data_IF_285344985434
#
_entry.id   IF_285344985434
#
_cell.length_a   1.000
_cell.length_b   1.000
_cell.length_c   1.000
_cell.angle_alpha   90.00
_cell.angle_beta   90.00
_cell.angle_gamma   90.00
#
_symmetry.space_group_name_H-M   'P 1'
#
loop_
_entity.id
_entity.type
_entity.pdbx_description
1 polymer ?
#
# COMPACT_ATOMS: atom_id res chain seq x y z
N UNK A 1 16.53 5.30 15.32
CA UNK A 1 17.11 6.00 14.29
C UNK A 1 16.04 6.79 13.93
N UNK A 2 16.50 7.63 13.32
CA UNK A 2 15.40 8.52 12.48
C UNK A 2 15.48 8.07 10.79
N UNK A 3 14.03 7.92 10.69
CA UNK A 3 14.00 7.37 9.34
C UNK A 3 13.93 8.13 8.16
N UNK A 4 14.95 8.07 7.14
CA UNK A 4 14.93 8.86 6.17
C UNK A 4 14.40 8.09 4.53
N UNK A 5 13.45 8.65 4.09
CA UNK A 5 13.25 8.01 2.78
C UNK A 5 13.28 8.72 1.18
N UNK A 6 14.16 8.38 0.96
CA UNK A 6 14.79 8.63 -0.70
C UNK A 6 13.20 8.20 -1.69
N UNK A 7 12.48 9.48 -1.91
CA UNK A 7 11.24 9.51 -3.02
C UNK A 7 11.70 8.65 -4.27
N UNK A 8 13.59 8.77 -5.07
CA UNK A 8 14.01 8.15 -6.05
C UNK A 8 13.90 6.80 -5.83
N UNK A 9 13.83 6.26 -4.72
CA UNK A 9 13.97 5.04 -4.57
C UNK A 9 12.68 3.84 -3.93
N UNK A 10 11.59 4.84 -3.69
CA UNK A 10 10.52 4.28 -2.85
C UNK A 10 9.72 4.18 -4.41
N UNK A 11 9.53 3.01 -5.32
CA UNK A 11 8.92 2.58 -6.39
C UNK A 11 7.95 1.24 -6.10
N UNK A 12 6.81 1.27 -6.40
CA UNK A 12 6.16 0.83 -6.85
C UNK A 12 6.27 -0.44 -7.80
N UNK A 13 6.19 -1.38 -7.39
CA UNK A 13 6.69 -2.90 -8.28
C UNK A 13 5.12 -3.90 -7.88
N UNK A 14 4.75 -3.58 -8.76
CA UNK A 14 3.28 -4.23 -8.65
C UNK A 14 3.58 -6.09 -9.15
N UNK A 15 4.23 -6.15 -9.74
CA UNK A 15 4.44 -7.35 -10.42
C UNK A 15 5.33 -8.46 -8.70
N UNK A 16 5.61 -8.03 -8.17
CA UNK A 16 5.95 -8.72 -6.87
C UNK A 16 5.07 -8.28 -5.53
N UNK A 17 4.02 -7.48 -6.01
CA UNK A 17 3.14 -7.31 -4.99
C UNK A 17 2.26 -8.56 -4.84
N UNK A 18 1.51 -8.70 -3.79
CA UNK A 18 0.20 -9.21 -4.04
C UNK A 18 -1.36 -8.26 -4.12
N UNK A 19 -0.86 -7.54 -5.10
CA UNK A 19 -2.07 -6.60 -5.25
C UNK A 19 -2.87 -5.49 -4.08
N UNK A 20 -2.11 -6.12 -3.02
CA UNK A 20 -2.21 -5.67 -1.83
C UNK A 20 -3.38 -3.54 -1.96
N UNK A 21 -2.79 -2.82 -2.68
CA UNK A 21 -3.06 -1.31 -2.77
C UNK A 21 -4.56 -1.59 -3.56
N UNK A 22 -4.17 -2.39 -4.97
CA UNK A 22 -5.18 -2.74 -5.54
C UNK A 22 -6.56 -2.97 -4.93
N UNK A 23 -6.43 -3.62 -3.94
CA UNK A 23 -7.75 -4.51 -3.12
C UNK A 23 -8.01 -3.42 -2.11
N UNK A 24 -6.77 -2.88 -0.78
CA UNK A 24 -7.17 -1.95 -0.20
C UNK A 24 -7.93 -1.14 -0.47
N UNK A 25 -7.78 -0.35 -1.51
CA UNK A 25 -8.05 0.95 -1.40
C UNK A 25 -9.15 1.33 -2.11
N UNK A 26 -10.21 2.15 -1.99
CA UNK A 26 -11.15 2.80 -2.24
C UNK A 26 -11.22 3.82 -3.42
N UNK A 27 -12.49 3.06 -4.75
CA UNK A 27 -12.36 4.21 -5.61
C UNK A 27 -13.57 4.38 -6.32
N UNK A 28 -13.84 5.75 -6.53
CA UNK A 28 -15.56 5.91 -7.50
C UNK A 28 -15.18 6.45 -9.06
N UNK A 29 -15.39 5.79 -9.83
CA UNK A 29 -15.83 6.30 -11.39
C UNK A 29 -17.22 6.69 -11.39
N UNK A 30 -17.46 7.19 -12.55
CA UNK A 30 -19.01 7.74 -12.96
C UNK A 30 -20.00 6.31 -12.78
N UNK A 31 -19.52 5.42 -13.65
CA UNK A 31 -20.14 4.01 -13.70
C UNK A 31 -19.74 3.30 -13.53
N UNK A 32 -18.69 3.04 -11.88
CA UNK A 32 -18.01 1.85 -11.46
C UNK A 32 -17.40 2.33 -9.84
N UNK A 33 -18.19 1.65 -8.67
CA UNK A 33 -17.90 1.89 -7.15
C UNK A 33 -17.04 0.67 -7.15
N UNK A 34 -15.85 0.73 -6.68
CA UNK A 34 -14.97 0.02 -5.64
C UNK A 34 -15.24 0.21 -4.44
N UNK A 35 -15.49 -0.38 -3.76
CA UNK A 35 -15.56 -0.33 -2.29
C UNK A 35 -14.35 -0.48 -1.44
N UNK A 36 -13.52 -0.23 -0.44
CA UNK A 36 -12.25 -0.67 0.14
C UNK A 36 -12.23 -2.44 0.15
N UNK A 37 -11.59 -2.70 0.54
CA UNK A 37 -10.41 -4.19 0.67
C UNK A 37 -11.85 -5.33 -0.36
N UNK A 38 -12.19 -4.70 -1.38
CA UNK A 38 -12.66 -5.20 -2.37
C UNK A 38 -11.88 -5.73 -3.92
N UNK A 39 -11.71 -6.48 -4.41
CA UNK A 39 -10.77 -6.50 -5.99
C UNK A 39 -11.67 -5.95 -6.75
N UNK A 40 -11.16 -5.12 -7.46
CA UNK A 40 -12.11 -4.35 -9.25
C UNK A 40 -12.13 -5.59 -9.42
N UNK A 41 -12.71 -5.70 -10.48
CA UNK A 41 -13.42 -6.33 -11.46
C UNK A 41 -12.67 -6.61 -12.56
N UNK A 42 -10.88 -5.76 -12.82
CA UNK A 42 -10.01 -6.64 -13.84
C UNK A 42 -8.72 -7.23 -12.97
N UNK A 43 -9.30 -7.21 -11.80
CA UNK A 43 -7.77 -7.64 -11.02
C UNK A 43 -8.44 -9.53 -11.29
N UNK A 44 -6.86 -9.76 -11.57
CA UNK A 44 -6.29 -11.77 -11.62
C UNK A 44 -5.71 -11.74 -10.08
N UNK A 45 -7.20 -12.27 -9.49
CA UNK A 45 -6.90 -12.71 -8.21
C UNK A 45 -6.12 -13.99 -8.03
N UNK A 46 -5.67 -14.28 -8.73
CA UNK A 46 -4.61 -16.06 -8.43
C UNK A 46 -3.14 -15.24 -9.23
N UNK A 47 -3.23 -13.99 -9.75
CA UNK A 47 -1.51 -13.53 -10.36
C UNK A 47 -1.16 -12.23 -9.37
N UNK A 48 -2.62 -11.46 -8.79
CA UNK A 48 -2.74 -10.41 -8.38
C UNK A 48 -1.97 -8.98 -9.48
N UNK A 49 -2.49 -9.40 -10.52
CA UNK A 49 -2.26 -7.99 -11.37
C UNK A 49 -3.48 -7.65 -12.65
N UNK A 50 -3.13 -6.79 -12.81
CA UNK A 50 -4.33 -5.81 -13.67
C UNK A 50 -4.68 -6.35 -15.06
N UNK A 51 -5.71 -7.45 -15.24
CA UNK A 51 -5.78 -7.70 -17.10
C UNK A 51 -5.95 -6.45 -17.86
N UNK A 52 -6.20 -4.98 -17.42
CA UNK A 52 -5.83 -3.92 -18.54
C UNK A 52 -5.17 -3.16 -17.93
N UNK A 53 -4.09 -3.37 -17.62
CA UNK A 53 -3.04 -1.91 -16.75
C UNK A 53 -2.40 -1.02 -18.12
N UNK A 54 -2.52 -1.62 -18.88
CA UNK A 54 -1.79 -0.75 -20.19
C UNK A 54 -3.21 -0.29 -20.92
N UNK A 55 -3.93 -0.07 -20.68
CA UNK A 55 -5.43 0.46 -21.14
C UNK A 55 -5.99 1.35 -20.05
N UNK A 56 -5.60 1.39 -19.15
CA UNK A 56 -6.48 1.98 -17.77
C UNK A 56 -7.06 3.63 -18.49
N UNK A 57 -6.07 3.85 -18.88
CA UNK A 57 -6.63 5.22 -19.16
C UNK A 57 -7.76 5.37 -20.37
N UNK A 58 -7.20 4.18 -21.19
CA UNK A 58 -8.56 4.19 -22.27
C UNK A 58 -9.77 3.63 -21.61
N UNK A 59 -9.72 2.59 -20.81
CA UNK A 59 -11.19 2.16 -20.08
C UNK A 59 -11.52 3.27 -18.90
N UNK A 60 -10.86 4.33 -18.60
CA UNK A 60 -11.98 5.30 -17.33
C UNK A 60 -10.86 5.07 -16.67
N UNK A 61 -10.05 4.78 -16.31
CA UNK A 61 -9.04 4.24 -14.51
C UNK A 61 -8.57 5.34 -14.39
N UNK A 62 -8.39 6.06 -14.61
CA UNK A 62 -7.14 7.04 -14.57
C UNK A 62 -6.54 7.32 -13.52
N UNK A 63 -7.62 7.53 -12.45
CA UNK A 63 -7.17 7.31 -11.02
C UNK A 63 -6.04 6.10 -10.24
N UNK A 64 -6.40 5.22 -11.23
CA UNK A 64 -5.63 3.90 -10.82
C UNK A 64 -3.85 3.81 -11.50
N UNK A 65 -4.27 4.82 -12.79
CA UNK A 65 -3.27 4.96 -13.60
C UNK A 65 -1.77 5.79 -12.94
N UNK A 66 -2.18 6.60 -12.41
CA UNK A 66 -1.89 7.99 -11.49
C UNK A 66 -1.28 7.83 -10.26
N UNK A 67 -1.84 6.49 -9.30
CA UNK A 67 -2.23 6.14 -8.43
C UNK A 67 -0.65 5.52 -8.03
N UNK A 68 0.29 5.93 -6.78
CA UNK A 68 1.03 5.69 -6.74
C UNK A 68 1.32 4.98 -5.17
N UNK A 69 1.69 3.88 -4.98
CA UNK A 69 1.83 3.61 -3.15
C UNK A 69 3.41 3.79 -2.73
N UNK A 70 3.98 4.20 -3.74
CA UNK A 70 5.68 4.57 -2.61
C UNK A 70 6.41 3.63 -2.15
N UNK A 71 6.07 2.14 -2.79
CA UNK A 71 6.44 0.91 -2.32
C UNK A 71 5.73 0.32 -1.50
N UNK A 72 4.95 1.09 -0.32
CA UNK A 72 4.46 0.04 0.44
C UNK A 72 3.71 -1.18 0.11
N UNK A 73 2.83 -1.27 -0.92
CA UNK A 73 2.14 -2.00 -1.01
C UNK A 73 2.93 -3.26 -1.21
N UNK A 74 4.74 -3.57 -1.83
CA UNK A 74 5.51 -4.74 -2.30
C UNK A 74 5.96 -4.97 -0.42
N UNK A 75 6.31 -3.63 0.55
CA UNK A 75 6.64 -4.00 1.86
C UNK A 75 5.74 -4.64 2.62
N UNK A 76 4.71 -4.61 2.18
CA UNK A 76 3.67 -4.95 3.25
C UNK A 76 3.51 -6.56 2.87
N UNK A 77 3.07 -6.55 1.72
CA UNK A 77 3.41 -8.31 0.86
C UNK A 77 4.44 -9.10 1.79
N UNK A 78 5.89 -8.26 1.12
CA UNK A 78 7.10 -9.06 1.96
C UNK A 78 6.98 -9.44 2.87
N UNK A 79 6.48 -8.33 4.03
CA UNK A 79 6.13 -8.63 5.60
C UNK A 79 5.29 -9.74 5.48
N UNK A 80 4.02 -9.92 5.05
CA UNK A 80 3.86 -10.82 5.31
C UNK A 80 3.78 -12.50 4.66
N UNK A 81 4.43 -12.23 3.49
CA UNK A 81 5.07 -13.75 2.81
C UNK A 81 5.84 -14.10 3.70
N UNK A 82 7.07 -13.34 4.57
CA UNK A 82 7.92 -13.54 5.53
C UNK A 82 7.11 -14.50 6.30
N UNK A 83 6.11 -14.12 6.99
CA UNK A 83 4.89 -14.93 8.27
C UNK A 83 4.30 -16.34 7.66
N UNK A 84 4.37 -16.25 6.41
CA UNK A 84 4.01 -17.47 5.58
C UNK A 84 2.34 -17.27 5.32
N UNK A 85 1.81 -15.49 4.89
CA UNK A 85 0.52 -15.52 5.10
C UNK A 85 0.61 -14.13 3.95
N UNK A 86 -1.04 -13.99 4.17
CA UNK A 86 -1.83 -13.37 2.52
C UNK A 86 -2.83 -12.74 3.04
N UNK A 87 -3.45 -11.76 2.84
CA UNK A 87 -4.48 -11.92 2.94
C UNK A 87 -5.48 -12.55 1.89
N UNK A 88 -5.47 -13.07 0.98
CA UNK A 88 -6.24 -13.99 -0.03
C UNK A 88 -6.23 -15.21 1.07
N UNK A 89 -5.63 -15.61 1.76
CA UNK A 89 -5.73 -16.84 2.38
C UNK A 89 -6.25 -17.28 3.65
N UNK A 90 -6.79 -16.11 4.57
CA UNK A 90 -7.49 -15.42 5.60
C UNK A 90 -8.03 -14.54 5.91
N UNK A 91 -9.53 -13.55 6.03
CA UNK A 91 -9.72 -12.67 5.93
C UNK A 91 -9.40 -12.17 7.38
N UNK A 92 -9.19 -12.83 8.60
CA UNK A 92 -8.71 -12.25 9.39
C UNK A 92 -7.14 -11.03 8.77
N UNK A 93 -6.02 -12.05 8.39
CA UNK A 93 -4.64 -11.83 8.09
C UNK A 93 -5.25 -10.34 7.18
N UNK A 94 -6.50 -10.56 6.33
CA UNK A 94 -6.42 -9.57 5.30
C UNK A 94 -6.88 -8.26 5.99
N UNK A 95 -7.42 -8.08 7.27
CA UNK A 95 -8.15 -6.94 7.56
C UNK A 95 -6.74 -6.11 8.45
N UNK A 96 -5.70 -7.21 8.96
CA UNK A 96 -4.34 -6.82 9.57
C UNK A 96 -3.98 -6.21 8.45
N UNK A 97 -3.28 -6.98 7.06
CA UNK A 97 -2.73 -6.43 6.02
C UNK A 97 -2.98 -5.43 5.63
N UNK A 98 -4.20 -5.22 5.46
CA UNK A 98 -4.87 -4.07 4.68
C UNK A 98 -4.79 -2.92 5.76
N UNK A 99 -4.53 -2.83 6.88
CA UNK A 99 -4.86 -1.92 7.82
C UNK A 99 -3.46 -1.30 7.87
N UNK A 100 -2.16 -1.98 7.88
CA UNK A 100 -1.43 -2.32 7.88
C UNK A 100 -0.87 -1.19 6.42
N UNK A 101 -1.14 -1.42 5.42
CA UNK A 101 -1.17 -1.33 4.27
C UNK A 101 -1.14 0.19 4.23
N UNK A 102 -2.44 0.90 5.14
CA UNK A 102 -2.74 1.95 4.89
C UNK A 102 -2.88 2.85 5.52
N UNK A 103 -1.89 2.36 6.92
CA UNK A 103 -0.96 3.01 7.84
C UNK A 103 0.67 3.46 7.41
N UNK A 104 1.21 2.19 6.85
CA UNK A 104 2.65 2.90 6.19
C UNK A 104 2.48 4.03 4.80
N UNK A 105 1.25 3.44 4.11
CA UNK A 105 1.54 4.38 3.49
C UNK A 105 1.25 5.76 3.44
N UNK A 106 0.18 6.06 4.45
CA UNK A 106 -0.50 7.21 5.20
C UNK A 106 0.70 7.91 5.78
N UNK A 107 1.82 7.43 6.18
CA UNK A 107 3.15 7.90 6.80
C UNK A 107 4.06 8.13 5.65
N UNK A 108 4.14 7.17 4.77
CA UNK A 108 4.96 8.14 3.13
C UNK A 108 4.31 9.27 2.84
N UNK A 109 3.01 9.28 3.11
CA UNK A 109 2.10 10.31 1.95
C UNK A 109 2.52 11.41 2.63
N UNK A 110 2.61 12.00 4.24
CA UNK A 110 2.66 12.43 5.07
C UNK A 110 3.85 13.17 4.96
N UNK A 111 5.15 12.21 4.95
CA UNK A 111 6.29 12.28 4.90
C UNK A 111 6.63 13.20 3.49
N UNK A 112 6.24 12.70 2.54
CA UNK A 112 6.63 13.34 0.98
C UNK A 112 6.39 14.10 0.45
N UNK A 113 4.86 14.54 1.06
CA UNK A 113 3.68 15.51 1.10
C UNK A 113 3.27 16.28 2.09
N UNK A 114 3.30 16.56 2.98
CA UNK A 114 3.31 17.37 4.40
C UNK A 114 2.39 18.15 3.92
N UNK A 115 2.01 19.21 3.11
CA UNK A 115 1.44 20.21 2.58
C UNK A 115 0.05 19.08 2.40
N UNK A 116 -0.12 17.84 1.77
CA UNK A 116 -1.09 17.22 1.26
C UNK A 116 -2.45 17.29 2.37
N UNK A 117 -3.50 17.54 2.44
CA UNK A 117 -4.39 17.12 3.50
C UNK A 117 -4.71 15.75 3.09
N UNK A 118 -4.57 14.81 4.15
CA UNK A 118 -4.76 13.47 3.95
C UNK A 118 -5.10 13.14 5.33
N UNK A 119 -6.04 12.05 5.41
CA UNK A 119 -6.71 11.28 6.24
C UNK A 119 -6.82 10.32 6.31
N UNK A 120 -5.93 9.41 7.59
CA UNK A 120 -6.55 7.98 7.32
C UNK A 120 -7.64 7.36 8.51
N UNK A 121 -8.48 6.59 7.50
CA UNK A 121 -9.64 5.91 8.09
C UNK A 121 -9.15 4.54 8.68
N UNK A 122 -8.68 4.58 9.57
CA UNK A 122 -7.93 3.51 10.62
C UNK A 122 -8.07 3.98 12.30
N UNK A 123 -8.79 3.49 13.02
CA UNK A 123 -9.14 3.65 14.27
C UNK A 123 -7.30 3.68 15.17
N UNK A 124 -7.70 4.81 16.12
CA UNK A 124 -5.99 4.88 16.70
C UNK A 124 -6.15 3.55 17.47
N UNK A 125 -6.70 2.56 18.13
CA UNK A 125 -6.25 1.99 19.00
C UNK A 125 -5.58 0.36 18.11
N UNK A 126 -6.10 0.21 16.69
CA UNK A 126 -5.83 -0.06 15.29
C UNK A 126 -4.15 -0.23 14.77
N UNK A 127 -4.18 1.31 15.16
CA UNK A 127 -3.05 1.82 14.65
C UNK A 127 -2.27 1.60 15.69
N UNK A 128 -2.27 1.52 17.44
CA UNK A 128 -1.11 1.41 18.21
C UNK A 128 -0.92 -0.24 18.17
N UNK A 129 -1.88 -1.19 18.06
CA UNK A 129 -1.86 -2.10 17.91
C UNK A 129 -0.84 -3.02 16.72
N UNK A 130 -1.18 -2.26 15.50
CA UNK A 130 -0.26 -2.75 14.25
C UNK A 130 0.47 -2.26 14.08
N UNK A 131 1.37 -1.40 15.11
CA UNK A 131 2.94 -0.64 15.50
C UNK A 131 3.86 -1.82 15.08
N UNK A 132 3.96 -2.95 15.18
CA UNK A 132 5.18 -3.59 15.17
C UNK A 132 4.94 -3.58 13.31
N UNK A 133 3.98 -4.32 12.87
CA UNK A 133 4.27 -4.72 11.52
C UNK A 133 3.92 -3.40 10.82
N UNK A 134 3.50 -2.02 11.31
CA UNK A 134 4.11 -0.78 10.37
C UNK A 134 5.42 -0.63 10.52
N UNK A 135 5.87 -0.29 11.64
CA UNK A 135 7.10 -0.42 11.72
C UNK A 135 8.40 -0.71 10.81
N UNK A 136 7.82 -2.09 11.04
CA UNK A 136 8.59 -3.12 10.15
C UNK A 136 8.39 -2.91 8.88
N UNK A 137 7.56 -2.81 8.50
CA UNK A 137 6.93 -2.20 6.84
C UNK A 137 7.99 -0.94 6.13
N UNK A 138 7.95 -0.13 7.20
CA UNK A 138 8.43 1.11 6.76
C UNK A 138 10.24 1.27 6.81
N UNK A 139 10.79 0.60 7.72
CA UNK A 139 12.00 -0.13 7.92
C UNK A 139 12.70 -0.84 6.79
N UNK A 140 11.84 -1.52 5.74
CA UNK A 140 12.01 -2.20 4.82
C UNK A 140 12.20 -1.06 3.51
N UNK A 141 11.83 0.24 3.86
CA UNK A 141 11.85 1.03 2.84
C UNK A 141 12.44 2.29 2.75
N UNK A 142 13.04 2.50 4.47
CA UNK A 142 14.04 3.64 4.93
C UNK A 142 15.21 3.47 4.33
N UNK A 143 16.06 4.38 4.54
CA UNK A 143 17.44 4.30 4.84
C UNK A 143 17.66 4.63 5.99
N UNK A 144 18.19 3.72 6.62
CA UNK A 144 19.46 4.34 7.68
C UNK A 144 20.20 5.38 7.56
N UNK A 145 19.72 6.33 8.43
CA UNK A 145 20.75 7.81 8.15
C UNK A 145 21.82 7.38 8.99
N UNK A 146 23.22 7.48 8.95
CA UNK A 146 24.47 7.50 9.70
C UNK A 146 24.50 8.65 10.63
N UNK A 147 23.96 8.51 11.64
CA UNK A 147 24.21 9.79 12.42
C UNK A 147 25.31 10.53 12.59
N UNK A 148 26.63 10.03 11.70
CA UNK A 148 27.55 10.56 11.69
C UNK A 148 27.62 11.21 10.24
N UNK A 149 26.72 11.11 9.05
CA UNK A 149 27.02 11.25 8.36
C UNK A 149 26.53 13.17 8.09
N UNK A 150 26.91 14.39 7.90
CA UNK A 150 27.08 16.00 8.10
C UNK A 150 27.40 16.53 6.69
#
# INVERSE_FOLDING_TARGET
MVRIFDKSKLKTDCENCDAVCCVATKFKLPDYYKPPRTPCKHLDQEHGSCKIFDKLEDEGFTFCRDFDCYGSGLAVSNLFKELGKNWASDPEIAEVQFHTFSIVYFQLVKYLHPDRAIEIDVPDDIIEELKPFTEQALDMLAETADPFEG
#
